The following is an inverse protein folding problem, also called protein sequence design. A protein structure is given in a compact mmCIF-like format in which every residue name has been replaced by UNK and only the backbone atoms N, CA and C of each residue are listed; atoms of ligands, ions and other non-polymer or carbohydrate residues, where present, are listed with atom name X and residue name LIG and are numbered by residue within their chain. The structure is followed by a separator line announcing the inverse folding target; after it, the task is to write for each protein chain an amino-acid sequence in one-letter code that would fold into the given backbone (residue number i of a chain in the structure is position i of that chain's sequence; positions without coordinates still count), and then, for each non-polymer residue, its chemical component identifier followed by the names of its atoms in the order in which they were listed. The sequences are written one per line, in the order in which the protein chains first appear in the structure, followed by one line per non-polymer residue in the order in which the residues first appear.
data_IF_563642422661
#
_entry.id   IF_563642422661
#
_cell.length_a   1.000
_cell.length_b   1.000
_cell.length_c   1.000
_cell.angle_alpha   90.00
_cell.angle_beta   90.00
_cell.angle_gamma   90.00
#
_symmetry.space_group_name_H-M   'P 1'
#
loop_
_entity.id
_entity.type
_entity.pdbx_description
1 polymer ?
#
# COMPACT_ATOMS: atom_id res chain seq x y z
N UNK A 1 -12.73 5.29 30.68
CA UNK A 1 -12.00 6.02 30.20
C UNK A 1 -11.51 6.27 28.96
N UNK A 2 -11.87 7.66 28.84
CA UNK A 2 -11.90 7.87 27.13
C UNK A 2 -10.37 7.49 26.57
N UNK A 3 -11.56 6.47 25.30
CA UNK A 3 -10.56 5.86 24.14
C UNK A 3 -9.64 7.32 23.64
N UNK A 4 -8.13 7.62 24.12
CA UNK A 4 -7.25 8.09 23.22
C UNK A 4 -7.07 7.97 22.11
N UNK A 5 -7.75 8.11 21.32
CA UNK A 5 -7.34 7.96 19.92
C UNK A 5 -5.86 8.24 19.34
N UNK A 6 -5.04 7.75 19.25
CA UNK A 6 -3.40 7.74 18.44
C UNK A 6 -3.61 7.33 17.16
N UNK A 7 -3.41 8.09 15.97
CA UNK A 7 -3.13 7.96 14.92
C UNK A 7 -1.84 7.24 14.43
N UNK A 8 -1.56 5.98 14.34
CA UNK A 8 -0.11 5.51 13.70
C UNK A 8 0.01 5.74 12.46
N UNK A 9 0.94 6.73 12.02
CA UNK A 9 1.07 6.70 10.86
C UNK A 9 2.33 6.43 10.40
N UNK A 10 2.74 5.67 9.32
CA UNK A 10 4.21 5.03 8.86
C UNK A 10 4.18 5.96 7.20
N UNK A 11 4.92 6.92 7.57
CA UNK A 11 5.82 7.83 6.55
C UNK A 11 5.28 7.87 5.92
N UNK A 12 5.65 9.42 5.30
CA UNK A 12 5.16 10.21 4.58
C UNK A 12 6.40 10.72 3.35
N UNK A 13 6.53 9.98 2.74
CA UNK A 13 7.64 10.09 1.49
C UNK A 13 6.80 9.59 0.27
N UNK A 14 6.67 10.35 -0.91
CA UNK A 14 6.20 9.92 -1.90
C UNK A 14 6.66 8.93 -2.89
N UNK A 15 7.82 8.47 -2.62
CA UNK A 15 8.94 7.43 -2.92
C UNK A 15 8.99 6.38 -2.35
N UNK A 16 7.79 5.87 -1.37
CA UNK A 16 7.53 4.49 -0.77
C UNK A 16 6.44 3.79 -1.07
N UNK A 17 7.21 2.55 -1.66
CA UNK A 17 6.40 1.31 -2.92
C UNK A 17 5.57 1.15 -1.89
N UNK A 18 5.59 0.95 -0.69
CA UNK A 18 4.83 0.10 0.77
C UNK A 18 4.34 0.88 1.74
N UNK A 19 3.01 1.39 1.86
CA UNK A 19 2.57 1.63 3.43
C UNK A 19 1.77 0.73 4.16
N UNK A 20 1.89 0.60 5.31
CA UNK A 20 1.04 0.44 6.25
C UNK A 20 0.68 1.61 7.06
N UNK A 21 -0.67 1.46 7.96
CA UNK A 21 -0.89 2.56 8.79
C UNK A 21 -1.67 2.06 9.80
N UNK A 22 -2.08 2.48 10.73
CA UNK A 22 -3.33 2.18 11.85
C UNK A 22 -3.59 3.07 12.02
N UNK A 23 -5.02 3.49 12.96
CA UNK A 23 -5.28 4.55 13.37
C UNK A 23 -6.63 4.23 14.49
N UNK A 24 -6.82 4.99 15.10
CA UNK A 24 -7.69 4.44 16.31
C UNK A 24 -7.02 3.71 17.02
N UNK A 25 -5.81 4.02 17.31
CA UNK A 25 -5.07 2.84 18.22
C UNK A 25 -5.24 3.39 19.82
N UNK A 26 -5.19 2.42 21.03
CA UNK A 26 -5.13 3.19 22.20
C UNK A 26 -3.78 3.42 22.48
N UNK A 27 -3.28 4.80 23.25
CA UNK A 27 -1.96 4.75 23.63
C UNK A 27 -1.05 3.50 23.84
N UNK A 28 -1.38 2.77 25.00
CA UNK A 28 -1.27 1.76 25.64
C UNK A 28 -0.65 0.44 25.26
N UNK A 29 -1.52 0.39 23.65
CA UNK A 29 -0.96 -0.75 22.42
C UNK A 29 0.07 -0.38 21.49
N UNK A 30 0.23 0.79 21.59
CA UNK A 30 1.01 1.57 20.27
C UNK A 30 2.22 0.58 20.07
N UNK A 31 2.68 0.57 21.09
CA UNK A 31 3.84 -0.37 20.67
C UNK A 31 4.00 -2.02 20.36
N UNK A 32 3.28 -1.96 20.58
CA UNK A 32 2.36 -3.62 20.10
C UNK A 32 1.88 -3.77 18.91
N UNK A 33 1.34 -2.64 18.28
CA UNK A 33 0.61 -2.40 16.84
C UNK A 33 1.69 -1.87 16.39
N UNK A 34 3.13 -1.03 16.81
CA UNK A 34 4.08 -0.68 15.55
C UNK A 34 5.04 -2.05 15.27
N UNK A 35 5.14 -2.82 16.57
CA UNK A 35 5.73 -4.28 16.36
C UNK A 35 5.36 -5.01 15.19
N UNK A 36 3.73 -5.73 15.64
CA UNK A 36 2.90 -6.04 14.72
C UNK A 36 2.57 -5.64 13.26
N UNK A 37 2.73 -4.32 12.77
CA UNK A 37 2.82 -4.03 11.46
C UNK A 37 4.74 -3.82 10.96
N UNK A 38 5.66 -3.79 11.92
CA UNK A 38 7.21 -3.84 11.02
C UNK A 38 7.04 -5.47 10.72
N UNK A 39 7.03 -6.51 11.76
CA UNK A 39 7.09 -7.81 11.30
C UNK A 39 6.01 -8.60 10.37
N UNK A 40 4.89 -7.50 9.78
CA UNK A 40 3.63 -7.56 8.76
C UNK A 40 4.70 -7.36 7.69
N UNK A 41 5.20 -6.38 7.71
CA UNK A 41 6.08 -5.46 6.69
C UNK A 41 7.19 -6.58 5.92
N UNK A 42 7.63 -7.58 7.16
CA UNK A 42 9.14 -8.66 7.21
C UNK A 42 8.64 -9.53 6.80
N UNK A 43 7.88 -10.34 6.93
CA UNK A 43 6.72 -11.57 6.80
C UNK A 43 6.93 -11.51 5.16
N UNK A 44 6.28 -10.45 4.81
CA UNK A 44 6.44 -10.55 3.14
C UNK A 44 7.38 -11.45 2.72
N UNK A 45 8.99 -11.40 2.75
CA UNK A 45 10.13 -11.56 2.51
C UNK A 45 10.56 -12.74 3.05
N UNK A 46 10.03 -13.29 4.38
CA UNK A 46 10.32 -14.83 4.99
C UNK A 46 8.97 -15.77 4.66
N UNK A 47 7.98 -15.16 4.62
CA UNK A 47 6.27 -16.14 4.17
C UNK A 47 6.18 -15.59 3.26
N UNK A 48 6.42 -16.00 1.39
CA UNK A 48 5.86 -15.14 0.59
C UNK A 48 4.53 -15.56 0.95
N UNK A 49 3.64 -14.69 0.23
CA UNK A 49 1.88 -14.39 -0.54
C UNK A 49 1.77 -16.12 -1.56
N UNK A 50 0.77 -16.71 -1.02
CA UNK A 50 0.54 -17.71 -1.87
C UNK A 50 -0.33 -17.23 -3.08
N UNK A 51 -0.08 -18.43 -3.99
CA UNK A 51 -0.71 -18.04 -5.46
C UNK A 51 -2.47 -17.54 -4.96
N UNK A 52 -2.96 -17.96 -4.69
CA UNK A 52 -4.54 -17.33 -4.49
C UNK A 52 -4.88 -16.33 -3.17
N UNK A 53 -3.39 -15.83 -2.64
CA UNK A 53 -3.36 -14.42 -2.09
C UNK A 53 -3.20 -13.28 -3.09
N UNK A 54 -1.98 -13.95 -4.22
CA UNK A 54 -2.25 -12.85 -5.06
C UNK A 54 -2.59 -12.63 -6.21
N UNK A 55 -3.67 -13.85 -6.16
CA UNK A 55 -4.93 -13.61 -7.30
C UNK A 55 -6.12 -12.95 -6.71
N UNK A 56 -6.31 -12.87 -4.91
CA UNK A 56 -7.24 -12.43 -4.73
C UNK A 56 -6.74 -10.82 -4.58
N UNK A 57 -5.25 -10.40 -4.69
CA UNK A 57 -5.16 -8.92 -4.51
C UNK A 57 -5.20 -8.63 -5.77
N UNK A 58 -4.65 -9.33 -7.12
CA UNK A 58 -4.82 -8.95 -8.50
C UNK A 58 -6.24 -8.48 -8.51
N UNK A 59 -7.44 -9.21 -8.29
CA UNK A 59 -8.92 -8.96 -8.53
C UNK A 59 -9.30 -7.51 -7.65
N UNK A 60 -8.20 -7.04 -6.83
CA UNK A 60 -8.96 -6.04 -5.38
C UNK A 60 -8.24 -4.91 -6.24
N UNK A 61 -7.10 -5.40 -6.86
CA UNK A 61 -6.69 -3.76 -7.18
C UNK A 61 -7.47 -3.43 -8.45
N UNK A 62 -7.69 -4.53 -9.65
CA UNK A 62 -8.63 -4.20 -10.83
C UNK A 62 -9.99 -3.61 -10.62
N UNK A 63 -10.45 -4.02 -9.63
CA UNK A 63 -11.81 -3.85 -9.32
C UNK A 63 -12.09 -3.04 -8.17
N UNK A 64 -11.03 -2.24 -7.57
CA UNK A 64 -10.70 -0.81 -7.19
C UNK A 64 -10.55 0.20 -8.16
N UNK A 65 -9.75 -0.11 -9.20
CA UNK A 65 -9.22 0.75 -10.00
C UNK A 65 -10.44 1.13 -10.95
N UNK A 66 -11.53 -0.07 -11.31
CA UNK A 66 -12.53 -0.17 -11.80
C UNK A 66 -13.65 0.82 -11.58
N UNK A 67 -13.78 1.00 -10.14
CA UNK A 67 -14.73 1.68 -9.59
C UNK A 67 -14.38 3.39 -9.50
N UNK A 68 -13.11 3.38 -9.39
CA UNK A 68 -12.47 5.01 -9.56
C UNK A 68 -12.41 5.16 -10.72
N UNK A 69 -12.44 5.19 -11.76
CA UNK A 69 -12.39 5.30 -13.12
C UNK A 69 -14.26 5.57 -13.60
N UNK A 70 -15.17 5.50 -12.88
CA UNK A 70 -16.71 5.66 -13.15
C UNK A 70 -17.14 6.81 -13.25
N UNK A 71 -16.07 7.96 -12.65
CA UNK A 71 -16.43 9.36 -12.81
C UNK A 71 -15.54 10.06 -13.82
N UNK A 72 -16.16 11.13 -14.76
CA UNK A 72 -15.13 11.74 -15.70
C UNK A 72 -13.91 11.99 -15.31
N UNK A 73 -14.37 12.97 -14.02
CA UNK A 73 -13.10 13.70 -13.38
C UNK A 73 -11.69 12.69 -12.98
N UNK A 74 -12.30 11.81 -12.42
CA UNK A 74 -11.40 10.86 -11.86
C UNK A 74 -10.52 9.99 -12.82
N UNK A 75 -11.15 10.09 -13.70
CA UNK A 75 -10.52 9.38 -15.30
C UNK A 75 -9.77 10.38 -15.78
N UNK A 76 -9.94 11.55 -15.84
CA UNK A 76 -9.15 12.31 -16.57
C UNK A 76 -8.27 12.67 -15.34
N UNK A 77 -8.52 12.65 -14.50
CA UNK A 77 -7.16 12.87 -12.93
C UNK A 77 -6.21 11.81 -13.65
N UNK A 78 -6.48 10.33 -13.69
CA UNK A 78 -5.88 8.77 -14.24
C UNK A 78 -4.26 9.37 -15.02
N UNK A 79 -5.45 10.05 -16.44
CA UNK A 79 -4.77 10.05 -17.59
C UNK A 79 -3.87 10.99 -17.84
N UNK A 80 -4.35 12.37 -16.71
CA UNK A 80 -2.86 13.75 -16.54
C UNK A 80 -2.19 12.61 -15.65
N UNK A 81 -2.16 11.84 -14.63
CA UNK A 81 -1.52 11.67 -13.75
C UNK A 81 -0.52 10.75 -14.73
N UNK A 82 -0.86 9.98 -15.36
CA UNK A 82 0.19 8.85 -15.95
C UNK A 82 1.11 9.76 -16.99
N UNK A 83 0.15 10.70 -17.67
CA UNK A 83 1.64 11.43 -19.00
C UNK A 83 2.35 12.59 -17.96
N UNK A 84 2.21 12.82 -16.69
CA UNK A 84 3.32 13.85 -15.98
C UNK A 84 4.16 13.29 -15.46
N UNK A 85 3.58 11.24 -15.21
CA UNK A 85 4.57 10.82 -14.61
C UNK A 85 5.78 9.81 -16.06
N UNK A 86 5.46 10.48 -17.07
CA UNK A 86 6.41 9.80 -18.47
C UNK A 86 5.54 8.52 -18.57
N UNK A 87 4.66 8.01 -18.19
CA UNK A 87 3.77 6.61 -18.72
C UNK A 87 3.13 6.95 -19.89
N UNK A 88 2.63 7.96 -20.07
CA UNK A 88 1.57 8.40 -21.41
C UNK A 88 0.35 8.05 -20.55
N UNK A 89 -0.78 8.38 -21.60
CA UNK A 89 -1.99 8.27 -21.34
C UNK A 89 -2.35 7.49 -21.38
N UNK A 90 -1.56 6.25 -22.49
CA UNK A 90 -1.83 4.93 -22.95
C UNK A 90 -2.00 3.58 -21.98
N UNK A 91 -0.96 3.76 -20.61
CA UNK A 91 -0.79 3.12 -19.65
C UNK A 91 -2.71 2.75 -18.94
N UNK A 92 -3.28 4.16 -18.83
CA UNK A 92 -4.82 3.87 -18.62
C UNK A 92 -5.37 2.04 -18.76
N UNK A 93 -5.35 2.04 -19.86
CA UNK A 93 -5.58 0.67 -20.76
C UNK A 93 -5.25 -0.42 -20.71
N UNK A 94 -3.80 -0.55 -20.42
CA UNK A 94 -2.72 -1.11 -20.05
C UNK A 94 -2.67 -1.95 -18.43
N UNK A 95 -3.40 -1.13 -17.43
CA UNK A 95 -3.39 -1.21 -16.63
C UNK A 95 -3.42 -3.04 -15.49
N UNK A 96 -4.94 -3.05 -15.95
CA UNK A 96 -5.37 -4.74 -15.80
C UNK A 96 -4.60 -5.56 -16.33
N UNK A 97 -4.31 -5.80 -17.58
CA UNK A 97 -3.30 -6.42 -18.09
C UNK A 97 -1.91 -6.89 -17.26
N UNK A 98 -1.24 -5.82 -17.15
CA UNK A 98 -0.28 -5.18 -16.28
C UNK A 98 -0.32 -5.47 -15.14
N UNK A 99 -1.32 -5.59 -13.94
CA UNK A 99 -1.49 -6.35 -13.06
C UNK A 99 -1.82 -7.93 -13.06
N UNK A 100 -2.67 -8.18 -14.12
CA UNK A 100 -2.56 -9.54 -14.24
C UNK A 100 -0.95 -10.63 -14.16
N UNK A 101 -0.18 -9.99 -15.49
CA UNK A 101 0.93 -10.62 -15.36
C UNK A 101 1.93 -10.37 -13.84
N UNK A 102 1.39 -9.73 -12.99
CA UNK A 102 2.36 -9.88 -12.38
C UNK A 102 2.38 -11.37 -11.97
N UNK A 103 3.69 -11.90 -11.68
CA UNK A 103 4.17 -13.42 -10.92
C UNK A 103 4.53 -13.17 -9.33
N UNK A 104 4.30 -14.18 -8.57
CA UNK A 104 4.38 -14.42 -7.22
C UNK A 104 5.77 -13.85 -7.27
N UNK A 105 6.74 -14.31 -8.37
CA UNK A 105 8.18 -13.84 -7.85
C UNK A 105 8.79 -12.36 -8.04
N UNK A 106 8.06 -11.66 -8.85
CA UNK A 106 8.00 -10.23 -8.89
C UNK A 106 7.51 -9.43 -7.49
N UNK A 107 6.61 -10.23 -6.81
CA UNK A 107 6.33 -10.03 -5.39
C UNK A 107 7.54 -9.72 -4.53
N UNK A 108 8.11 -10.93 -4.56
CA UNK A 108 9.40 -11.51 -3.87
C UNK A 108 10.83 -10.44 -4.11
N UNK A 109 10.91 -10.27 -5.35
CA UNK A 109 11.79 -9.33 -5.59
C UNK A 109 11.91 -8.18 -5.59
N UNK A 110 10.52 -7.62 -5.77
CA UNK A 110 10.27 -6.22 -5.12
C UNK A 110 10.29 -5.71 -3.51
N UNK A 111 9.47 -7.10 -2.41
CA UNK A 111 10.06 -7.21 -1.17
C UNK A 111 11.77 -7.30 -0.66
N UNK A 112 11.88 -8.34 -1.39
CA UNK A 112 13.27 -7.76 -1.15
C UNK A 112 14.47 -6.72 -1.46
N UNK A 113 13.90 -6.36 -2.57
CA UNK A 113 14.66 -4.70 -3.05
C UNK A 113 14.43 -3.88 -1.79
N UNK A 114 13.08 -3.68 -1.89
CA UNK A 114 12.23 -2.47 -1.22
C UNK A 114 12.31 -2.54 0.40
N UNK A 115 11.84 -3.66 1.05
CA UNK A 115 11.25 -3.76 2.09
C UNK A 115 12.36 -4.15 3.10
N UNK A 116 13.60 -3.24 3.01
CA UNK A 116 14.77 -3.43 3.42
C UNK A 116 15.22 -2.28 4.71
N UNK A 117 14.62 -1.02 4.45
CA UNK A 117 14.34 0.21 5.51
C UNK A 117 13.21 -0.07 6.02
N UNK A 118 12.49 0.73 7.26
CA UNK A 118 11.63 1.11 7.80
C UNK A 118 11.65 2.72 8.28
N UNK A 119 11.19 2.92 7.83
CA UNK A 119 10.97 4.51 8.80
C UNK A 119 9.42 4.58 8.55
N UNK A 120 9.42 4.67 10.56
CA UNK A 120 8.04 4.72 11.64
C UNK A 120 7.66 6.21 11.59
N UNK A 121 6.75 6.52 11.67
CA UNK A 121 6.11 7.82 12.52
C UNK A 121 4.79 7.52 13.21
N UNK A 122 4.91 8.37 14.12
CA UNK A 122 3.81 8.07 15.54
C UNK A 122 3.47 9.17 15.76
N UNK A 123 2.06 9.58 15.45
CA UNK A 123 1.65 10.56 16.54
C UNK A 123 0.53 10.58 17.26
N UNK A 124 1.07 10.96 18.17
CA UNK A 124 0.17 10.71 19.41
C UNK A 124 -0.73 12.17 19.89
N UNK A 125 -1.46 12.15 21.04
CA UNK A 125 -1.91 13.64 21.48
C UNK A 125 -0.72 13.73 22.84
N UNK A 126 -0.76 14.76 22.86
CA UNK A 126 0.28 15.77 23.65
C UNK A 126 -0.73 15.63 25.47
N UNK A 127 -0.21 14.89 26.41
CA UNK A 127 -0.76 15.13 27.62
C UNK A 127 -0.63 16.96 27.91
#
# INVERSE_FOLDING_TARGET
PPLVGGSCLLGFVEIVPYRMSASDVPVLVVDDVQKMLVAQMQSVRTNPPTEQEIERAKKLIIGTYALRHQRVRDRAYFLGWYEAIGLGYGFDRQFADRIEAVAREDVLKVAEKYLRGIAIAVTMPKD
#
